data_IF_409418129250
#
_entry.id   IF_409418129250
#
_cell.length_a   1.000
_cell.length_b   1.000
_cell.length_c   1.000
_cell.angle_alpha   90.00
_cell.angle_beta   90.00
_cell.angle_gamma   90.00
#
_symmetry.space_group_name_H-M   'P 1'
#
loop_
_entity.id
_entity.type
_entity.pdbx_description
1 polymer ?
#
# COMPACT_ATOMS: atom_id res chain seq x y z
N UNK A 1 -10.50 -15.25 2.40
CA UNK A 1 -10.78 -14.89 3.28
C UNK A 1 -10.74 -13.39 3.37
N UNK A 2 -9.54 -12.79 3.36
CA UNK A 2 -8.45 -11.56 3.48
C UNK A 2 -9.39 -10.82 2.12
N UNK A 3 -9.61 -11.31 1.20
CA UNK A 3 -10.25 -10.33 0.09
C UNK A 3 -11.12 -10.19 0.15
N UNK A 4 -12.44 -10.36 0.75
CA UNK A 4 -13.20 -10.12 0.58
C UNK A 4 -13.65 -9.35 2.46
N UNK A 5 -12.62 -9.43 2.98
CA UNK A 5 -12.24 -8.48 4.40
C UNK A 5 -12.45 -6.98 4.15
N UNK A 6 -10.76 -6.80 2.93
CA UNK A 6 -10.85 -5.69 2.38
C UNK A 6 -11.92 -4.69 1.58
N UNK A 7 -12.86 -5.61 1.08
CA UNK A 7 -13.93 -5.14 0.16
C UNK A 7 -14.86 -4.43 1.17
N UNK A 8 -14.94 -5.44 2.53
CA UNK A 8 -16.09 -4.62 3.29
C UNK A 8 -15.77 -3.76 4.31
N UNK A 9 -14.32 -3.82 4.31
CA UNK A 9 -13.97 -2.21 5.30
C UNK A 9 -13.95 -1.39 4.03
N UNK A 10 -13.66 -1.34 2.52
CA UNK A 10 -13.28 -0.42 2.04
C UNK A 10 -15.25 0.24 1.65
N UNK A 11 -16.59 -1.00 1.78
CA UNK A 11 -17.53 -0.68 1.33
C UNK A 11 -18.26 0.35 2.73
N UNK A 12 -17.42 -0.24 3.90
CA UNK A 12 -18.56 0.23 5.34
C UNK A 12 -17.97 1.18 5.59
N UNK A 13 -16.61 2.10 4.92
CA UNK A 13 -16.09 3.07 4.85
C UNK A 13 -16.64 4.22 3.71
N UNK A 14 -17.24 4.07 2.45
CA UNK A 14 -18.08 4.54 1.85
C UNK A 14 -19.48 4.63 2.18
N UNK A 15 -19.37 3.50 3.63
CA UNK A 15 -21.18 3.83 3.74
C UNK A 15 -21.15 4.95 5.36
N UNK A 16 -20.01 5.21 5.70
CA UNK A 16 -19.98 6.02 6.64
C UNK A 16 -20.07 7.24 6.12
N UNK A 17 -19.96 8.19 4.83
CA UNK A 17 -19.88 9.27 4.58
C UNK A 17 -21.49 9.50 4.83
N UNK A 18 -21.99 10.53 5.54
CA UNK A 18 -22.72 11.27 5.49
C UNK A 18 -22.88 11.95 4.11
N UNK A 19 -24.66 11.39 3.97
CA UNK A 19 -25.08 11.52 2.60
C UNK A 19 -25.31 13.41 2.19
N UNK A 20 -25.29 13.99 3.48
CA UNK A 20 -25.14 15.47 3.09
C UNK A 20 -24.29 16.10 2.41
N UNK A 21 -23.03 15.49 2.60
CA UNK A 21 -21.46 16.35 2.39
C UNK A 21 -21.96 16.31 1.00
N UNK A 22 -22.34 15.02 0.08
CA UNK A 22 -22.59 14.93 -1.10
C UNK A 22 -23.37 16.00 -1.69
N UNK A 23 -24.47 16.17 -1.01
CA UNK A 23 -25.63 16.95 -1.14
C UNK A 23 -25.10 18.45 -1.08
N UNK A 24 -24.73 18.35 -0.16
CA UNK A 24 -23.70 20.12 -0.34
C UNK A 24 -22.54 20.04 -0.93
N UNK A 25 -22.06 19.46 -1.38
CA UNK A 25 -20.68 19.40 -2.93
C UNK A 25 -21.91 19.95 -4.13
N UNK A 26 -22.83 18.82 -4.25
CA UNK A 26 -23.28 19.52 -5.80
C UNK A 26 -24.42 20.66 -5.47
N UNK A 27 -24.55 21.09 -4.37
CA UNK A 27 -25.17 22.58 -4.21
C UNK A 27 -24.24 23.46 -4.43
N UNK A 28 -22.66 22.93 -4.14
CA UNK A 28 -21.91 24.10 -4.49
C UNK A 28 -21.03 23.78 -6.21
N UNK A 29 -22.31 23.60 -6.54
CA UNK A 29 -21.48 22.78 -8.12
C UNK A 29 -20.37 21.80 -8.34
N UNK A 30 -19.98 21.34 -7.58
CA UNK A 30 -19.22 19.98 -7.71
C UNK A 30 -19.85 19.22 -8.89
N UNK A 31 -18.57 19.02 -9.33
CA UNK A 31 -18.81 17.61 -10.53
C UNK A 31 -18.27 16.15 -9.99
N UNK A 32 -18.51 14.79 -10.04
CA UNK A 32 -18.45 13.88 -9.61
C UNK A 32 -17.16 13.89 -9.17
N UNK A 33 -15.88 14.01 -10.12
CA UNK A 33 -14.78 14.07 -9.98
C UNK A 33 -14.27 14.63 -8.64
N UNK A 34 -15.26 16.46 -8.34
CA UNK A 34 -14.96 16.47 -7.37
C UNK A 34 -15.40 16.34 -5.88
N UNK A 35 -16.53 15.75 -6.18
CA UNK A 35 -16.94 14.94 -4.99
C UNK A 35 -16.13 14.29 -4.80
N UNK A 36 -15.65 12.99 -5.38
CA UNK A 36 -14.50 11.51 -5.33
C UNK A 36 -13.23 12.09 -4.76
N UNK A 37 -13.12 13.41 -5.15
CA UNK A 37 -11.47 14.31 -4.79
C UNK A 37 -11.74 14.74 -3.66
N UNK A 38 -12.73 15.77 -3.33
CA UNK A 38 -12.30 16.70 -1.77
C UNK A 38 -13.81 16.23 -0.82
N UNK A 39 -14.52 15.13 -0.93
CA UNK A 39 -15.44 14.52 -0.03
C UNK A 39 -15.07 13.27 -0.10
N UNK A 40 -14.92 12.21 -0.93
CA UNK A 40 -14.75 10.86 -0.50
C UNK A 40 -13.59 10.25 -0.20
N UNK A 41 -12.77 10.83 -1.08
CA UNK A 41 -10.78 10.45 -0.71
C UNK A 41 -10.64 11.07 0.58
N UNK A 42 -10.55 12.06 1.01
CA UNK A 42 -10.45 12.63 2.26
C UNK A 42 -11.22 11.94 3.96
N UNK A 43 -12.02 11.68 3.35
CA UNK A 43 -13.22 10.82 4.73
C UNK A 43 -12.93 9.55 4.68
N UNK A 44 -12.43 8.90 3.32
CA UNK A 44 -11.98 7.17 3.54
C UNK A 44 -10.30 7.46 3.85
N UNK A 45 -9.35 8.46 3.84
CA UNK A 45 -8.05 8.18 4.51
C UNK A 45 -7.76 7.63 5.70
N UNK A 46 -8.59 7.55 6.94
CA UNK A 46 -8.19 7.12 8.27
C UNK A 46 -8.69 5.29 7.90
N UNK A 47 -9.54 4.81 7.49
CA UNK A 47 -10.25 3.18 7.02
C UNK A 47 -8.89 2.93 5.52
N UNK A 48 -8.42 3.82 5.20
CA UNK A 48 -7.21 3.36 4.08
C UNK A 48 -5.98 3.14 4.88
N UNK A 49 -5.82 3.73 5.91
CA UNK A 49 -5.14 3.85 6.81
C UNK A 49 -4.86 2.23 7.92
N UNK A 50 -6.15 2.02 8.21
CA UNK A 50 -6.42 0.71 8.94
C UNK A 50 -6.17 -0.35 7.92
N UNK A 51 -6.46 -0.28 6.99
CA UNK A 51 -6.60 -1.53 5.67
C UNK A 51 -5.24 -1.44 5.19
N UNK A 52 -3.99 -0.27 4.87
CA UNK A 52 -2.56 -0.43 4.59
C UNK A 52 -2.06 -1.28 6.20
N UNK A 53 -2.35 -1.16 7.13
CA UNK A 53 -2.05 -1.39 8.46
C UNK A 53 -2.29 -3.28 8.10
N UNK A 54 -3.43 -3.74 8.15
CA UNK A 54 -3.72 -4.99 8.08
C UNK A 54 -3.09 -5.60 6.52
N UNK A 55 -3.11 -5.16 5.50
CA UNK A 55 -2.40 -5.33 4.25
C UNK A 55 -1.00 -5.53 4.90
N UNK A 56 -0.02 -4.67 5.48
CA UNK A 56 1.53 -5.38 6.07
C UNK A 56 1.50 -6.07 6.85
N UNK A 57 0.42 -6.78 7.66
CA UNK A 57 0.66 -7.72 8.91
C UNK A 57 0.37 -8.74 8.10
N UNK A 58 -0.52 -8.77 7.38
CA UNK A 58 -1.12 -10.15 6.38
C UNK A 58 0.11 -10.34 5.20
N UNK A 59 1.16 -9.32 4.55
CA UNK A 59 2.12 -9.27 3.82
C UNK A 59 2.89 -10.39 4.61
N UNK A 60 3.26 -9.64 5.99
CA UNK A 60 4.66 -10.37 6.67
C UNK A 60 4.24 -11.68 7.34
N UNK A 61 2.91 -12.02 7.87
CA UNK A 61 2.42 -13.48 7.54
C UNK A 61 2.49 -14.44 6.27
N UNK A 62 2.18 -13.80 5.29
CA UNK A 62 2.14 -14.42 4.05
C UNK A 62 3.94 -14.76 3.25
N UNK A 63 4.79 -14.58 3.88
CA UNK A 63 5.82 -14.57 3.82
C UNK A 63 6.23 -15.35 4.10
N UNK A 64 6.12 -16.60 4.79
CA UNK A 64 6.22 -17.70 5.63
C UNK A 64 5.94 -18.47 4.81
N UNK A 65 4.23 -18.97 4.47
CA UNK A 65 3.36 -19.43 3.35
C UNK A 65 4.27 -19.36 2.11
N UNK A 66 4.43 -18.60 1.38
CA UNK A 66 4.81 -18.60 0.78
C UNK A 66 6.00 -19.13 0.56
N UNK A 67 7.13 -18.70 1.22
CA UNK A 67 8.75 -19.82 1.28
C UNK A 67 8.17 -21.21 1.71
N UNK A 68 7.27 -21.51 2.79
CA UNK A 68 7.24 -23.09 2.64
C UNK A 68 6.45 -23.42 1.37
N UNK A 69 5.55 -22.93 0.53
CA UNK A 69 5.37 -23.46 -0.48
C UNK A 69 6.13 -23.64 -1.63
N UNK A 70 6.80 -22.22 -2.27
CA UNK A 70 7.11 -22.19 -3.03
C UNK A 70 8.79 -22.66 -3.03
N UNK A 71 9.40 -23.00 -2.10
CA UNK A 71 11.13 -22.76 -1.38
C UNK A 71 11.71 -21.56 -2.66
N UNK A 72 10.77 -20.55 -2.96
CA UNK A 72 11.56 -19.73 -3.95
C UNK A 72 11.51 -20.13 -5.34
N UNK A 73 10.59 -20.82 -5.91
CA UNK A 73 10.65 -20.88 -7.45
C UNK A 73 9.65 -20.54 -8.07
N UNK A 74 9.34 -20.73 -9.74
CA UNK A 74 10.44 -20.74 -10.27
C UNK A 74 11.10 -18.82 -11.33
N UNK A 75 12.03 -18.61 -12.13
CA UNK A 75 12.52 -17.92 -13.29
C UNK A 75 12.39 -16.62 -12.29
N UNK A 76 13.47 -16.12 -12.10
CA UNK A 76 14.09 -14.83 -12.27
C UNK A 76 13.66 -13.42 -12.73
N UNK A 77 12.55 -13.11 -12.60
CA UNK A 77 11.91 -11.77 -13.50
C UNK A 77 11.00 -11.27 -11.93
N UNK A 78 10.61 -12.05 -10.93
CA UNK A 78 9.41 -11.65 -10.06
C UNK A 78 9.28 -11.27 -9.20
N UNK A 79 10.50 -12.78 -8.29
CA UNK A 79 10.04 -12.97 -6.91
C UNK A 79 11.15 -11.69 -5.83
N UNK A 80 10.16 -10.70 -5.84
CA UNK A 80 10.42 -10.35 -4.20
C UNK A 80 11.68 -10.33 -3.28
N UNK A 81 12.99 -9.14 -3.55
CA UNK A 81 14.36 -9.21 -3.17
C UNK A 81 14.29 -9.25 -1.76
N UNK A 82 13.53 -9.58 -0.71
CA UNK A 82 13.10 -9.89 0.36
C UNK A 82 13.21 -11.39 0.73
N UNK A 83 12.83 -12.18 -0.44
CA UNK A 83 12.72 -13.61 -0.16
C UNK A 83 14.04 -14.18 -0.23
N UNK A 84 15.15 -13.37 -1.12
CA UNK A 84 16.00 -13.82 -1.41
C UNK A 84 17.57 -13.33 -0.22
N UNK A 85 16.68 -11.88 0.50
CA UNK A 85 18.08 -11.58 1.62
C UNK A 85 17.48 -12.64 2.75
N UNK A 86 16.60 -12.94 2.75
CA UNK A 86 16.02 -14.06 3.54
C UNK A 86 16.47 -15.34 3.63
N UNK A 87 16.60 -15.81 2.71
CA UNK A 87 17.22 -17.02 2.05
C UNK A 87 18.63 -17.07 2.41
N UNK A 88 19.64 -16.05 1.87
CA UNK A 88 21.01 -16.06 2.12
C UNK A 88 20.77 -15.47 3.57
N UNK A 89 20.24 -14.66 4.35
CA UNK A 89 20.80 -14.28 5.47
C UNK A 89 20.39 -15.81 6.69
N UNK A 90 19.02 -16.19 6.61
CA UNK A 90 18.95 -17.48 7.55
C UNK A 90 19.01 -18.72 6.70
N UNK A 91 19.32 -18.95 5.78
CA UNK A 91 19.55 -20.70 5.12
C UNK A 91 21.00 -20.44 4.94
N UNK A 92 21.77 -19.84 4.11
CA UNK A 92 22.98 -19.59 3.75
C UNK A 92 24.30 -19.26 4.88
N UNK A 93 23.28 -18.12 5.83
CA UNK A 93 24.22 -17.82 6.82
C UNK A 93 25.36 -16.77 5.97
N UNK A 94 24.77 -16.20 5.21
CA UNK A 94 25.80 -15.13 3.88
C UNK A 94 25.27 -13.67 4.47
N UNK A 95 25.48 -13.66 5.49
CA UNK A 95 25.02 -11.82 6.18
C UNK A 95 25.37 -11.22 5.61
N UNK A 96 26.24 -11.48 4.84
CA UNK A 96 27.08 -9.92 3.93
C UNK A 96 25.83 -9.60 2.96
N UNK A 97 26.34 -10.73 2.16
CA UNK A 97 25.37 -10.85 0.83
C UNK A 97 23.75 -10.24 0.81
N UNK A 98 23.40 -10.52 2.08
CA UNK A 98 22.03 -10.15 2.92
C UNK A 98 21.61 -9.01 2.92
N UNK A 99 23.47 -8.52 3.57
CA UNK A 99 22.96 -6.85 4.19
C UNK A 99 22.98 -6.13 2.73
N UNK A 100 23.98 -6.35 2.01
CA UNK A 100 24.19 -5.63 0.90
C UNK A 100 22.82 -5.56 -0.14
N UNK A 101 22.28 -6.62 -0.15
CA UNK A 101 20.91 -6.82 -1.06
C UNK A 101 19.70 -5.70 -0.34
N UNK A 102 19.60 -5.83 1.10
CA UNK A 102 18.72 -5.07 2.11
C UNK A 102 19.08 -3.73 1.40
N UNK A 103 19.97 -2.90 1.93
CA UNK A 103 21.05 -1.54 1.88
C UNK A 103 19.87 -1.17 0.47
N UNK A 104 20.27 -1.85 -0.56
CA UNK A 104 20.21 -1.50 -1.71
C UNK A 104 18.57 -1.46 -2.32
N UNK A 105 18.19 -2.48 -1.62
CA UNK A 105 16.24 -2.23 -1.68
C UNK A 105 15.81 -1.39 -0.83
N UNK A 106 16.30 -1.13 0.13
CA UNK A 106 16.21 0.04 1.12
C UNK A 106 15.91 1.18 0.46
N UNK A 107 17.09 2.06 -0.30
CA UNK A 107 17.92 2.62 -0.99
C UNK A 107 16.51 2.85 -2.41
N UNK A 108 16.20 1.68 -3.41
CA UNK A 108 15.11 2.14 -4.02
C UNK A 108 13.78 1.93 -3.36
N UNK A 109 13.71 1.71 -2.35
CA UNK A 109 11.92 2.12 -1.80
C UNK A 109 11.97 3.52 -1.34
N UNK A 110 13.54 4.28 -0.69
CA UNK A 110 13.21 5.39 -0.41
C UNK A 110 13.19 6.38 -1.18
N UNK A 111 13.51 5.53 -2.68
CA UNK A 111 13.66 6.29 -3.92
C UNK A 111 12.06 6.67 -4.35
N UNK A 112 11.55 5.47 -4.55
CA UNK A 112 9.72 5.31 -4.90
C UNK A 112 8.85 6.49 -3.72
N UNK A 113 9.26 6.00 -2.49
CA UNK A 113 8.45 7.32 -1.84
C UNK A 113 8.56 8.14 -1.84
N UNK A 114 9.73 8.78 -2.31
CA UNK A 114 10.47 10.36 -2.20
C UNK A 114 9.40 10.98 -3.60
N UNK A 115 9.49 10.17 -4.52
CA UNK A 115 8.65 9.79 -5.97
C UNK A 115 7.35 10.61 -5.09
N UNK A 116 6.98 9.25 -4.56
CA UNK A 116 5.22 9.61 -4.16
C UNK A 116 4.67 10.59 -3.75
N UNK A 117 5.81 11.11 -2.45
CA UNK A 117 5.41 12.34 -1.55
C UNK A 117 5.68 13.59 -2.30
N UNK A 118 7.01 13.75 -3.47
CA UNK A 118 7.04 14.99 -4.38
C UNK A 118 5.97 15.19 -5.45
N UNK A 119 5.62 14.08 -5.89
CA UNK A 119 4.31 13.96 -7.06
C UNK A 119 2.79 14.30 -5.91
N UNK A 120 2.62 14.07 -4.90
CA UNK A 120 1.37 14.11 -4.02
C UNK A 120 1.18 15.85 -3.69
N UNK A 121 2.92 16.13 -3.30
CA UNK A 121 3.07 18.05 -2.55
C UNK A 121 2.64 18.64 -3.83
N UNK A 122 3.40 18.06 -5.09
CA UNK A 122 2.88 19.14 -6.61
C UNK A 122 1.18 19.20 -6.76
N UNK A 123 0.61 17.84 -6.38
CA UNK A 123 -0.93 18.16 -6.60
C UNK A 123 -1.88 19.08 -5.73
N UNK A 124 -0.89 18.95 -4.04
CA UNK A 124 -1.65 20.01 -3.37
C UNK A 124 -1.30 21.30 -3.90
N UNK A 125 -0.38 21.84 -3.98
CA UNK A 125 -0.03 23.41 -4.95
C UNK A 125 -0.92 23.93 -6.06
N UNK A 126 -1.57 23.14 -6.72
CA UNK A 126 -2.15 23.14 -7.95
C UNK A 126 -4.01 23.14 -7.58
N UNK A 127 -4.43 22.66 -6.28
CA UNK A 127 -5.90 22.96 -5.46
C UNK A 127 -6.32 23.73 -4.66
N UNK A 128 -5.21 24.77 -4.43
CA UNK A 128 -5.37 25.93 -3.40
C UNK A 128 -5.26 27.44 -4.32
#
# INVERSE_FOLDING_TARGET
MLRYSLRTMVLAGLQSIPVSLYEAARMDGANFWHEVRHVTLPQLRPILGAITLLLIIAAFNSITIIYSITQGGPADRSLITSIQIFVEAFQYFNFNTAGALSVLFFMVAIFVIMIHIVFDQRRSEREG
#
